data_IF_403205915567
#
_entry.id   IF_403205915567
#
_cell.length_a   1.000
_cell.length_b   1.000
_cell.length_c   1.000
_cell.angle_alpha   90.00
_cell.angle_beta   90.00
_cell.angle_gamma   90.00
#
_symmetry.space_group_name_H-M   'P 1'
#
loop_
_entity.id
_entity.type
_entity.pdbx_description
1 polymer ?
#
# COMPACT_ATOMS: atom_id res chain seq x y z
N UNK A 1 -16.86 -2.20 -12.74
CA UNK A 1 -15.73 -1.80 -11.94
C UNK A 1 -14.26 -1.52 -13.05
N UNK A 2 -13.07 -0.73 -12.88
CA UNK A 2 -12.48 -0.95 -13.63
C UNK A 2 -11.43 -1.07 -12.24
N UNK A 3 -10.57 -2.26 -12.94
CA UNK A 3 -9.32 -2.60 -11.81
C UNK A 3 -8.08 -2.40 -12.59
N UNK A 4 -7.15 -1.64 -12.04
CA UNK A 4 -6.01 -0.98 -12.92
C UNK A 4 -4.64 -1.66 -11.80
N UNK A 5 -3.94 -2.90 -12.17
CA UNK A 5 -2.92 -3.64 -11.23
C UNK A 5 -1.75 -2.82 -12.06
N UNK A 6 -0.94 -2.52 -10.67
CA UNK A 6 0.66 -1.73 -11.16
C UNK A 6 1.46 -2.22 -10.37
N UNK A 7 2.65 -3.24 -11.07
CA UNK A 7 3.44 -3.75 -10.37
C UNK A 7 4.62 -3.00 -9.94
N UNK A 8 5.27 -3.52 -8.97
CA UNK A 8 6.20 -2.48 -8.35
C UNK A 8 7.51 -2.46 -9.74
N UNK A 9 8.22 -1.61 -8.91
CA UNK A 9 9.67 -1.65 -9.80
C UNK A 9 10.55 -2.40 -9.95
N UNK A 10 10.95 -3.40 -10.66
CA UNK A 10 12.18 -4.13 -10.84
C UNK A 10 13.15 -4.37 -9.25
N UNK A 11 13.73 -3.14 -8.81
CA UNK A 11 14.43 -3.08 -7.52
C UNK A 11 14.10 -3.79 -6.49
N UNK A 12 12.54 -3.58 -6.73
CA UNK A 12 11.73 -4.14 -5.31
C UNK A 12 11.41 -5.65 -5.50
N UNK A 13 11.34 -6.13 -6.68
CA UNK A 13 10.30 -7.55 -7.19
C UNK A 13 11.53 -8.50 -6.86
N UNK A 14 12.82 -8.67 -6.15
CA UNK A 14 13.97 -9.80 -6.61
C UNK A 14 14.65 -8.66 -5.73
N UNK A 15 15.61 -9.74 -4.94
CA UNK A 15 17.04 -9.62 -3.97
C UNK A 15 17.90 -9.91 -4.90
N UNK A 16 18.99 -9.63 -4.85
CA UNK A 16 20.15 -10.24 -6.13
C UNK A 16 21.26 -9.11 -5.92
N UNK A 17 22.40 -9.38 -6.52
CA UNK A 17 23.53 -8.53 -6.62
C UNK A 17 23.14 -7.94 -7.82
N UNK A 18 24.26 -6.60 -6.99
CA UNK A 18 24.07 -5.29 -7.65
C UNK A 18 25.02 -5.37 -8.89
N UNK A 19 25.55 -6.21 -9.46
CA UNK A 19 26.79 -6.57 -10.06
C UNK A 19 25.85 -6.10 -12.09
N UNK A 20 24.08 -6.34 -11.81
CA UNK A 20 23.44 -6.74 -13.21
C UNK A 20 22.18 -6.29 -13.33
N UNK A 21 21.96 -5.21 -13.88
CA UNK A 21 20.30 -4.93 -13.78
C UNK A 21 19.04 -6.14 -14.24
N UNK A 22 18.69 -6.52 -13.30
CA UNK A 22 17.91 -7.59 -13.44
C UNK A 22 16.05 -7.00 -13.52
N UNK A 23 15.31 -7.48 -14.91
CA UNK A 23 14.06 -6.92 -14.70
C UNK A 23 13.24 -7.96 -14.09
N UNK A 24 12.13 -7.85 -13.95
CA UNK A 24 10.81 -8.73 -14.14
C UNK A 24 9.34 -7.93 -15.07
N UNK A 25 9.39 -9.04 -16.27
CA UNK A 25 8.49 -8.91 -17.30
C UNK A 25 7.29 -9.81 -16.55
N UNK A 26 5.83 -9.53 -16.72
CA UNK A 26 5.10 -9.88 -16.31
C UNK A 26 4.82 -10.92 -17.82
N UNK A 27 4.56 -11.73 -18.23
CA UNK A 27 4.25 -12.08 -19.78
C UNK A 27 2.65 -12.59 -19.64
N UNK A 28 1.89 -12.98 -18.59
CA UNK A 28 0.31 -13.72 -18.25
C UNK A 28 0.09 -13.11 -16.74
N UNK A 29 -1.04 -12.44 -16.50
CA UNK A 29 -1.56 -12.67 -15.20
C UNK A 29 -3.25 -12.42 -15.70
N UNK A 30 -3.63 -13.57 -14.77
CA UNK A 30 -5.12 -14.00 -14.78
C UNK A 30 -5.95 -13.36 -13.47
N UNK A 31 -6.59 -12.54 -13.19
CA UNK A 31 -7.48 -12.21 -12.11
C UNK A 31 -8.98 -13.06 -12.12
N UNK A 32 -9.08 -13.79 -11.15
CA UNK A 32 -10.28 -14.97 -10.99
C UNK A 32 -11.03 -14.42 -9.43
N UNK A 33 -11.95 -13.78 -9.56
CA UNK A 33 -13.44 -13.25 -9.29
C UNK A 33 -14.47 -14.01 -8.90
N UNK A 34 -14.64 -14.13 -7.78
CA UNK A 34 -15.96 -14.97 -7.67
C UNK A 34 -17.23 -13.91 -7.62
N UNK A 35 -18.26 -14.22 -8.64
CA UNK A 35 -19.00 -13.69 -8.27
C UNK A 35 -20.39 -14.71 -7.67
N UNK A 36 -20.91 -13.85 -7.01
CA UNK A 36 -22.76 -15.07 -6.34
C UNK A 36 -23.49 -14.15 -7.68
N UNK A 37 -24.50 -15.33 -7.74
CA UNK A 37 -25.45 -15.02 -8.45
C UNK A 37 -26.70 -14.59 -7.28
N UNK A 38 -27.38 -13.70 -6.89
CA UNK A 38 -28.46 -13.72 -5.78
C UNK A 38 -29.63 -13.82 -6.00
N UNK A 39 -30.86 -14.84 -5.60
CA UNK A 39 -31.66 -14.44 -6.13
C UNK A 39 -32.75 -12.86 -5.98
N UNK A 40 -33.48 -13.22 -7.64
CA UNK A 40 -34.03 -12.06 -8.09
C UNK A 40 -34.73 -11.29 -7.14
N UNK A 41 -35.62 -12.02 -6.20
CA UNK A 41 -36.38 -11.55 -5.66
C UNK A 41 -35.77 -10.40 -4.16
N UNK A 42 -34.71 -11.37 -3.87
CA UNK A 42 -33.58 -10.18 -2.75
C UNK A 42 -32.98 -9.34 -3.41
N UNK A 43 -33.00 -9.27 -4.66
CA UNK A 43 -31.96 -8.01 -5.26
C UNK A 43 -32.98 -6.76 -5.70
N UNK A 44 -34.66 -7.36 -6.08
CA UNK A 44 -35.80 -5.87 -6.54
C UNK A 44 -35.29 -5.72 -4.41
N UNK A 45 -35.58 -6.19 -3.67
CA UNK A 45 -35.91 -5.86 -2.21
C UNK A 45 -34.91 -4.70 -2.12
N UNK A 46 -33.85 -4.99 -2.27
CA UNK A 46 -32.47 -4.17 -2.28
C UNK A 46 -32.98 -2.95 -3.73
N UNK A 47 -32.69 -3.24 -4.35
CA UNK A 47 -33.29 -1.75 -5.45
C UNK A 47 -34.48 -1.06 -4.98
N UNK A 48 -35.11 -1.04 -4.16
CA UNK A 48 -36.30 -0.48 -3.46
C UNK A 48 -35.82 0.06 -2.47
N UNK A 49 -35.31 -0.95 -1.77
CA UNK A 49 -34.07 0.19 -0.37
C UNK A 49 -33.35 1.08 -1.02
N UNK A 50 -32.80 0.86 -1.83
CA UNK A 50 -31.28 2.13 -2.40
C UNK A 50 -32.54 3.06 -3.13
N UNK A 51 -33.59 2.53 -3.22
CA UNK A 51 -34.44 4.05 -3.94
C UNK A 51 -34.54 5.09 -2.87
N UNK A 52 -35.26 4.35 -1.58
CA UNK A 52 -35.75 5.35 -0.52
C UNK A 52 -34.24 5.79 0.00
N UNK A 53 -33.45 5.04 0.34
CA UNK A 53 -31.68 5.38 1.39
C UNK A 53 -30.83 5.15 0.73
N UNK A 54 -29.72 5.74 0.39
CA UNK A 54 -28.26 5.79 0.21
C UNK A 54 -27.31 4.67 1.59
N UNK A 55 -27.10 3.83 0.32
CA UNK A 55 -25.89 3.24 0.97
C UNK A 55 -24.35 3.22 0.98
N UNK A 56 -24.11 3.30 2.39
CA UNK A 56 -22.98 3.68 2.55
C UNK A 56 -21.90 2.54 2.57
N UNK A 57 -21.29 2.80 1.72
CA UNK A 57 -19.41 1.83 1.63
C UNK A 57 -18.69 2.01 2.10
N UNK A 58 -18.12 2.57 2.98
CA UNK A 58 -16.82 2.80 4.39
C UNK A 58 -15.92 2.00 3.51
N UNK A 59 -15.09 2.70 3.02
CA UNK A 59 -13.70 1.64 2.69
C UNK A 59 -12.03 2.78 3.17
N UNK A 60 -11.66 1.78 3.87
CA UNK A 60 -10.66 2.37 5.12
C UNK A 60 -9.60 1.93 3.67
N UNK A 61 -9.00 3.42 3.92
CA UNK A 61 -7.73 3.67 2.59
C UNK A 61 -6.63 3.52 3.89
N UNK A 62 -5.62 3.29 3.42
CA UNK A 62 -4.22 3.06 4.12
C UNK A 62 -3.40 4.13 3.49
N UNK A 63 -2.01 4.62 3.83
CA UNK A 63 -1.86 6.12 3.35
C UNK A 63 -0.34 5.41 4.20
N UNK A 64 0.79 6.04 3.19
CA UNK A 64 2.05 5.49 3.37
C UNK A 64 2.58 7.54 3.34
N UNK A 65 2.75 7.77 4.30
CA UNK A 65 3.78 8.99 4.22
C UNK A 65 5.17 8.55 4.07
N UNK A 66 6.08 9.44 4.13
CA UNK A 66 7.60 9.02 3.77
C UNK A 66 8.12 10.51 4.43
N UNK A 67 9.63 9.86 5.45
CA UNK A 67 10.42 11.02 5.68
C UNK A 67 11.21 10.59 6.18
N UNK A 68 12.54 11.50 5.52
CA UNK A 68 14.00 10.96 5.99
C UNK A 68 14.48 12.03 6.64
N UNK A 69 15.33 11.06 7.76
CA UNK A 69 16.11 11.67 9.24
C UNK A 69 17.48 11.46 8.95
N UNK A 70 17.61 12.82 8.81
CA UNK A 70 19.54 12.92 8.36
C UNK A 70 20.22 11.97 9.67
N UNK A 71 21.40 12.06 9.46
CA UNK A 71 22.65 11.73 10.41
C UNK A 71 22.63 12.18 11.84
N UNK A 72 22.66 13.89 11.43
CA UNK A 72 22.73 14.75 12.45
C UNK A 72 21.37 15.16 13.50
N UNK A 73 20.51 14.35 13.09
CA UNK A 73 19.15 14.91 14.02
C UNK A 73 18.71 13.94 15.04
N UNK A 74 18.96 14.35 15.66
CA UNK A 74 18.17 13.50 17.00
C UNK A 74 16.66 13.92 17.44
N UNK A 75 16.08 14.98 16.91
CA UNK A 75 14.68 15.28 17.12
C UNK A 75 14.16 15.37 15.84
N UNK A 76 12.98 14.61 15.15
CA UNK A 76 12.29 15.27 14.19
C UNK A 76 11.03 15.46 14.03
N UNK A 77 10.45 16.37 14.93
CA UNK A 77 8.84 16.67 14.43
C UNK A 77 8.49 16.85 13.17
N UNK A 78 7.40 15.78 13.00
CA UNK A 78 6.41 15.79 11.65
C UNK A 78 4.94 15.88 11.87
N UNK A 79 4.73 17.67 11.36
CA UNK A 79 3.92 17.93 11.43
C UNK A 79 2.76 17.41 10.60
N UNK A 80 0.93 17.44 10.62
CA UNK A 80 0.37 17.00 9.67
C UNK A 80 0.57 15.20 9.11
N UNK A 81 0.85 14.15 9.73
CA UNK A 81 0.76 12.93 9.49
C UNK A 81 -0.17 12.70 8.83
N UNK A 82 -1.96 13.22 9.38
CA UNK A 82 -2.64 13.46 8.24
C UNK A 82 -3.56 14.52 8.34
N UNK A 83 -3.65 14.91 6.61
CA UNK A 83 -4.52 15.78 6.82
C UNK A 83 -6.06 16.32 6.75
N UNK A 84 -6.83 15.40 6.82
CA UNK A 84 -7.98 15.06 7.29
C UNK A 84 -9.23 13.75 7.74
N UNK A 85 -8.17 12.94 8.32
CA UNK A 85 -8.97 12.22 9.21
C UNK A 85 -8.01 11.17 10.26
N UNK A 86 -8.38 11.41 11.24
CA UNK A 86 -7.74 10.63 12.51
C UNK A 86 -7.26 9.64 12.10
N UNK A 87 -5.82 8.96 11.74
CA UNK A 87 -5.82 7.66 11.31
C UNK A 87 -6.40 6.32 12.71
N UNK A 88 -7.12 5.00 12.08
CA UNK A 88 -7.73 4.44 13.58
C UNK A 88 -6.19 3.57 14.33
N UNK A 89 -5.26 3.92 13.11
CA UNK A 89 -4.07 3.27 13.54
C UNK A 89 -3.03 4.00 12.94
N UNK A 90 -2.05 3.93 13.42
CA UNK A 90 -0.12 4.30 12.91
C UNK A 90 0.79 3.24 13.01
N UNK A 91 1.42 2.66 12.05
CA UNK A 91 2.19 2.13 12.44
C UNK A 91 3.48 2.66 11.77
N UNK A 92 4.97 2.92 12.22
CA UNK A 92 6.14 3.70 11.91
C UNK A 92 7.16 2.59 11.92
N UNK A 93 7.91 2.42 10.87
CA UNK A 93 8.96 1.70 10.09
C UNK A 93 10.07 2.62 9.51
N UNK A 94 11.39 1.98 10.09
CA UNK A 94 12.56 2.63 9.90
C UNK A 94 13.08 1.93 8.36
N UNK A 95 13.62 2.44 7.93
CA UNK A 95 14.70 1.52 6.62
C UNK A 95 15.64 2.67 6.00
N UNK A 96 16.55 2.15 5.96
CA UNK A 96 17.73 3.12 4.95
C UNK A 96 17.17 3.64 3.70
N UNK A 97 17.44 4.76 3.41
CA UNK A 97 17.12 5.90 2.50
C UNK A 97 17.40 4.42 1.04
N UNK A 98 18.62 3.92 0.89
CA UNK A 98 19.04 3.32 -0.22
C UNK A 98 17.76 1.83 -0.26
N UNK A 99 17.64 1.23 0.39
CA UNK A 99 16.71 0.32 0.63
C UNK A 99 15.44 0.65 0.56
N UNK A 100 14.47 2.18 0.65
CA UNK A 100 13.48 2.84 0.20
C UNK A 100 13.55 3.13 -1.20
N UNK A 101 14.71 3.52 -1.94
CA UNK A 101 14.68 3.80 -3.24
C UNK A 101 14.79 3.49 -4.03
N UNK A 102 15.10 1.75 -3.57
CA UNK A 102 15.41 0.01 -4.46
C UNK A 102 16.46 0.14 -3.99
N UNK A 103 17.29 -0.99 -3.77
CA UNK A 103 18.29 -1.96 -4.06
C UNK A 103 18.07 -2.79 -4.18
N UNK A 104 18.91 -3.92 -5.17
CA UNK A 104 18.87 -5.29 -5.50
C UNK A 104 19.39 -6.03 -4.26
N UNK A 105 20.24 -5.56 -3.44
CA UNK A 105 21.22 -5.96 -2.45
C UNK A 105 20.04 -5.83 -0.96
N UNK A 106 19.53 -4.56 -0.90
CA UNK A 106 19.20 -4.34 0.15
C UNK A 106 17.40 -4.15 0.14
N UNK A 107 16.60 -4.67 1.32
CA UNK A 107 15.08 -5.40 1.55
C UNK A 107 14.70 -4.10 2.16
N UNK A 108 13.44 -3.36 1.15
CA UNK A 108 12.64 -2.48 2.15
C UNK A 108 11.75 -2.23 2.96
N UNK A 109 11.67 -4.02 3.15
CA UNK A 109 10.26 -4.33 4.13
C UNK A 109 11.53 -4.86 5.55
N UNK A 110 12.75 -4.79 5.51
CA UNK A 110 13.56 -5.03 6.04
C UNK A 110 13.52 -3.68 7.68
N UNK A 111 12.67 -3.43 8.33
CA UNK A 111 12.73 -2.31 8.63
C UNK A 111 13.61 -2.87 10.40
N UNK A 112 14.84 -1.82 10.30
CA UNK A 112 15.57 -2.02 11.25
C UNK A 112 15.97 -1.11 12.60
N UNK A 113 15.78 -1.32 13.66
CA UNK A 113 16.01 -0.66 14.58
C UNK A 113 17.29 0.32 14.63
N UNK A 114 17.07 1.81 14.03
CA UNK A 114 18.47 2.26 14.48
C UNK A 114 18.34 3.07 15.53
N UNK A 115 19.18 2.05 16.44
CA UNK A 115 19.86 2.58 18.01
C UNK A 115 20.09 4.34 17.81
N UNK A 116 18.56 4.65 18.53
CA UNK A 116 18.74 6.07 18.58
C UNK A 116 17.50 6.44 19.42
N UNK A 117 18.14 6.31 20.94
CA UNK A 117 17.59 6.65 21.57
C UNK A 117 17.48 8.40 22.01
#
# INVERSE_FOLDING_TARGET
>A
MNLKLIPRRSKFCLMGNETSNYSVSVDSAILLVRKAQINPSVMLGHAMALEKTTAKYPIKRVVVKQHTIGLAVSSKVISNISHLSLPSRVVIGMVTNSAYDGSYILNPFNFRYFNRN
#
